data_IF_853098323564
#
_entry.id   IF_853098323564
#
_cell.length_a   1.000
_cell.length_b   1.000
_cell.length_c   1.000
_cell.angle_alpha   90.00
_cell.angle_beta   90.00
_cell.angle_gamma   90.00
#
_symmetry.space_group_name_H-M   'P 1'
#
loop_
_entity.id
_entity.type
_entity.pdbx_description
1 polymer ?
#
# COMPACT_ATOMS: atom_id res chain seq x y z
N UNK A 1 23.37 34.59 -13.21
CA UNK A 1 21.76 34.23 -12.70
C UNK A 1 21.90 32.86 -13.45
N UNK A 2 22.32 32.09 -13.81
CA UNK A 2 21.27 31.11 -14.68
C UNK A 2 21.85 29.65 -14.39
N UNK A 3 22.25 28.98 -13.41
CA UNK A 3 22.91 28.05 -12.94
C UNK A 3 21.84 26.79 -12.67
N UNK A 4 20.45 27.28 -12.96
CA UNK A 4 19.30 26.68 -12.93
C UNK A 4 18.64 25.82 -13.96
N UNK A 5 18.57 26.13 -15.06
CA UNK A 5 19.04 25.85 -16.45
C UNK A 5 19.78 24.84 -16.69
N UNK A 6 20.66 24.23 -16.41
CA UNK A 6 21.58 23.02 -16.94
C UNK A 6 21.66 21.99 -15.35
N UNK A 7 20.42 22.53 -14.62
CA UNK A 7 19.60 20.93 -13.69
C UNK A 7 19.21 20.31 -14.33
N UNK A 8 19.75 19.22 -15.45
CA UNK A 8 18.52 18.44 -15.72
C UNK A 8 17.65 18.33 -15.05
N UNK A 9 16.61 18.34 -15.38
CA UNK A 9 14.86 17.43 -14.63
C UNK A 9 15.82 16.37 -14.28
N UNK A 10 15.58 16.12 -12.91
CA UNK A 10 15.87 15.02 -12.45
C UNK A 10 15.47 13.32 -13.34
N UNK A 11 16.20 13.24 -13.51
CA UNK A 11 16.00 11.38 -13.92
C UNK A 11 16.69 10.95 -13.04
N UNK A 12 16.16 9.75 -12.24
CA UNK A 12 16.27 9.09 -10.80
C UNK A 12 17.90 9.04 -11.87
N UNK A 13 19.03 8.18 -10.83
CA UNK A 13 20.22 7.66 -10.51
C UNK A 13 19.72 5.90 -11.79
N UNK A 14 20.58 6.19 -12.19
CA UNK A 14 20.65 4.58 -13.07
C UNK A 14 21.25 3.90 -12.29
N UNK A 15 20.60 2.88 -11.91
CA UNK A 15 21.13 2.01 -10.86
C UNK A 15 21.26 0.93 -11.27
N UNK A 16 22.59 0.21 -11.25
CA UNK A 16 23.14 -1.09 -11.36
C UNK A 16 22.92 -1.89 -10.87
N UNK A 17 22.38 -3.29 -11.64
CA UNK A 17 21.60 -4.21 -10.73
C UNK A 17 21.89 -4.40 -9.52
N UNK A 18 23.08 -4.28 -9.34
CA UNK A 18 23.58 -4.83 -7.66
C UNK A 18 22.76 -3.74 -6.79
N UNK A 19 23.34 -2.68 -7.09
CA UNK A 19 22.66 -1.75 -6.34
C UNK A 19 21.05 -1.57 -6.56
N UNK A 20 20.06 -1.81 -7.57
CA UNK A 20 18.85 -2.60 -7.68
C UNK A 20 17.85 -3.35 -6.54
N UNK A 21 18.95 -4.54 -6.69
CA UNK A 21 18.78 -5.60 -5.51
C UNK A 21 19.11 -5.24 -3.63
N UNK A 22 20.53 -4.67 -4.01
CA UNK A 22 20.68 -4.06 -2.28
C UNK A 22 19.14 -3.28 -1.85
N UNK A 23 19.08 -2.22 -2.84
CA UNK A 23 18.05 -1.09 -2.19
C UNK A 23 16.12 -2.30 -1.98
N UNK A 24 16.44 -2.83 -2.85
CA UNK A 24 15.02 -3.95 -2.94
C UNK A 24 15.00 -4.45 -1.44
N UNK A 25 16.18 -5.21 -1.48
CA UNK A 25 16.31 -5.97 -0.05
C UNK A 25 16.09 -5.23 0.98
N UNK A 26 16.93 -3.77 0.66
CA UNK A 26 16.86 -2.88 2.09
C UNK A 26 15.52 -2.51 2.30
N UNK A 27 14.49 -1.94 1.27
CA UNK A 27 13.74 -1.87 1.30
C UNK A 27 12.13 -2.81 1.92
N UNK A 28 12.66 -4.43 1.62
CA UNK A 28 11.65 -5.33 2.13
C UNK A 28 11.90 -5.39 3.44
N UNK A 29 13.13 -5.46 3.73
CA UNK A 29 13.52 -5.93 4.91
C UNK A 29 13.41 -4.77 6.25
N UNK A 30 12.70 -3.51 5.51
CA UNK A 30 12.52 -2.42 6.22
C UNK A 30 10.58 -2.91 6.76
N UNK A 31 10.23 -3.28 5.69
CA UNK A 31 8.89 -3.65 6.11
C UNK A 31 8.79 -4.71 6.81
N UNK A 32 9.52 -5.77 6.36
CA UNK A 32 9.37 -7.04 7.55
C UNK A 32 9.80 -7.11 8.93
N UNK A 33 10.82 -6.11 9.09
CA UNK A 33 11.07 -5.86 10.59
C UNK A 33 9.75 -5.18 11.41
N UNK A 34 9.64 -4.80 11.05
CA UNK A 34 7.93 -3.82 11.70
C UNK A 34 7.03 -4.90 12.01
N UNK A 35 6.71 -5.61 11.31
CA UNK A 35 5.44 -6.72 11.35
C UNK A 35 5.79 -7.64 12.69
N UNK A 36 4.78 -7.67 13.27
CA UNK A 36 4.13 -8.19 14.76
C UNK A 36 4.58 -9.52 14.88
N UNK A 37 4.00 -10.20 13.55
CA UNK A 37 4.11 -11.54 13.05
C UNK A 37 4.83 -11.40 11.95
N UNK A 38 5.70 -12.19 11.75
CA UNK A 38 7.05 -12.81 10.72
C UNK A 38 6.46 -13.74 9.94
N UNK A 39 6.55 -12.48 8.62
CA UNK A 39 6.41 -13.52 7.32
C UNK A 39 7.59 -14.68 7.12
N UNK A 40 7.26 -16.16 6.52
CA UNK A 40 8.15 -16.94 5.78
C UNK A 40 9.07 -16.44 4.91
N UNK A 41 10.38 -17.04 4.57
CA UNK A 41 10.87 -16.37 3.24
C UNK A 41 11.52 -17.74 2.62
N UNK A 42 11.43 -18.06 1.59
CA UNK A 42 11.93 -18.92 0.86
C UNK A 42 12.29 -19.04 -0.32
N UNK A 43 12.83 -20.11 -1.11
CA UNK A 43 13.81 -19.52 -2.40
C UNK A 43 13.25 -20.95 -3.09
N UNK A 44 12.54 -20.73 -3.98
CA UNK A 44 11.79 -21.82 -5.39
C UNK A 44 12.84 -21.99 -6.05
N UNK A 45 13.98 -23.26 -5.64
CA UNK A 45 14.70 -23.97 -6.85
C UNK A 45 14.42 -24.54 -7.90
N UNK A 46 12.95 -24.29 -8.23
CA UNK A 46 12.68 -24.73 -9.46
C UNK A 46 12.49 -23.53 -10.45
N UNK A 47 12.29 -22.27 -10.08
CA UNK A 47 12.26 -20.99 -10.69
C UNK A 47 13.21 -20.20 -9.92
N UNK A 48 14.17 -20.26 -9.90
CA UNK A 48 14.77 -19.48 -8.86
C UNK A 48 14.51 -18.04 -8.66
N UNK A 49 12.90 -18.37 -7.70
CA UNK A 49 12.32 -16.83 -7.14
C UNK A 49 12.57 -16.88 -5.69
N UNK A 50 12.37 -15.78 -5.40
CA UNK A 50 12.16 -15.73 -3.71
C UNK A 50 10.55 -15.78 -3.37
N UNK A 51 10.14 -16.81 -2.26
CA UNK A 51 8.87 -16.75 -1.92
C UNK A 51 8.86 -16.18 -0.84
N UNK A 52 7.51 -15.60 -0.53
CA UNK A 52 7.43 -15.03 0.75
C UNK A 52 5.72 -15.04 1.48
N UNK A 53 5.68 -15.96 1.92
CA UNK A 53 4.40 -16.53 2.98
C UNK A 53 4.23 -15.34 3.95
N UNK A 54 3.06 -14.73 3.59
CA UNK A 54 2.18 -13.78 4.48
C UNK A 54 1.50 -13.83 5.36
N UNK A 55 1.31 -13.49 6.75
CA UNK A 55 0.92 -14.05 7.57
C UNK A 55 -0.57 -13.46 7.12
N UNK A 56 -1.95 -14.41 7.87
CA UNK A 56 -3.37 -14.01 6.81
C UNK A 56 -3.51 -12.83 7.83
N UNK A 57 -3.37 -12.21 8.61
CA UNK A 57 -4.07 -10.68 8.77
C UNK A 57 -2.62 -9.66 9.05
N UNK A 58 -2.27 -8.65 8.10
CA UNK A 58 -1.33 -7.32 8.02
C UNK A 58 -1.57 -6.95 9.63
N UNK A 59 -0.70 -6.21 9.98
CA UNK A 59 -1.02 -5.22 11.25
C UNK A 59 -1.78 -4.19 10.07
N UNK A 60 -1.42 -3.18 8.99
CA UNK A 60 -2.38 -2.09 8.88
C UNK A 60 -3.30 -2.27 8.50
N UNK A 61 -3.81 -4.09 7.92
CA UNK A 61 -5.46 -4.25 8.11
C UNK A 61 -6.49 -4.38 9.25
N UNK A 62 -5.28 -4.54 10.58
CA UNK A 62 -6.30 -4.35 11.49
C UNK A 62 -6.58 -2.62 12.17
N UNK A 63 -6.11 -2.14 11.01
CA UNK A 63 -6.50 -0.46 11.68
C UNK A 63 -6.92 0.14 10.42
N UNK A 64 -7.37 -0.75 9.69
CA UNK A 64 -8.16 -0.25 8.33
C UNK A 64 -9.78 -0.77 9.18
N UNK A 65 -10.79 0.40 9.52
CA UNK A 65 -11.93 0.10 9.54
C UNK A 65 -12.43 -0.83 9.25
N UNK A 66 -13.31 -1.66 9.14
CA UNK A 66 -14.31 -2.61 8.37
C UNK A 66 -14.86 -1.49 7.77
N UNK A 67 -14.59 -1.73 6.18
CA UNK A 67 -15.36 -1.25 5.15
C UNK A 67 -17.09 -0.96 5.41
N UNK A 68 -17.26 0.37 5.56
CA UNK A 68 -19.11 0.28 5.34
C UNK A 68 -19.80 -0.28 5.21
N UNK A 69 -20.35 -1.64 5.35
CA UNK A 69 -21.37 -2.07 4.07
C UNK A 69 -22.18 -1.50 3.53
N UNK A 70 -21.90 -1.64 2.14
CA UNK A 70 -22.48 -1.04 0.95
C UNK A 70 -24.29 -0.97 0.74
N UNK A 71 -24.65 -1.67 1.90
CA UNK A 71 -26.56 -1.95 2.17
C UNK A 71 -26.41 -0.48 3.28
N UNK A 72 -26.18 0.49 2.68
CA UNK A 72 -26.91 1.67 2.87
C UNK A 72 -28.32 1.72 2.06
N UNK A 73 -29.35 0.80 2.09
CA UNK A 73 -30.43 1.21 0.96
C UNK A 73 -31.34 1.36 2.07
N UNK A 74 -32.51 2.23 2.06
CA UNK A 74 -33.41 2.68 2.57
C UNK A 74 -33.57 2.72 4.19
N UNK A 75 -33.39 3.95 4.27
CA UNK A 75 -34.01 4.46 6.02
C UNK A 75 -33.93 6.03 6.80
N UNK A 76 -34.95 6.89 6.34
CA UNK A 76 -35.19 8.14 6.90
C UNK A 76 -33.97 9.27 7.21
N UNK A 77 -34.66 10.07 5.76
CA UNK A 77 -34.26 11.67 5.74
C UNK A 77 -35.24 12.37 4.78
N UNK A 78 -36.44 12.45 5.38
CA UNK A 78 -37.36 13.72 5.37
C UNK A 78 -38.12 14.01 6.29
N UNK A 79 -37.79 14.61 7.16
CA UNK A 79 -39.03 15.93 8.13
C UNK A 79 -38.86 17.05 7.16
N UNK A 80 -40.06 17.10 7.09
CA UNK A 80 -40.40 18.89 6.53
C UNK A 80 -40.90 18.86 5.34
N UNK A 81 -41.87 18.84 4.46
CA UNK A 81 -42.62 20.37 4.27
C UNK A 81 -43.98 19.88 4.10
N UNK A 82 -44.46 21.17 4.60
CA UNK A 82 -45.79 21.44 5.11
C UNK A 82 -46.43 21.98 4.23
N UNK A 83 -47.68 21.44 3.68
CA UNK A 83 -49.20 22.60 2.61
C UNK A 83 -49.26 21.75 0.82
N UNK A 84 -50.16 20.53 0.99
CA UNK A 84 -51.15 20.91 0.19
C UNK A 84 -52.39 19.93 -0.04
N UNK A 85 -53.29 20.46 0.23
CA UNK A 85 -54.66 19.59 -0.47
C UNK A 85 -55.01 17.95 0.55
N UNK A 86 -56.23 17.70 0.96
CA UNK A 86 -57.17 17.66 0.91
C UNK A 86 -58.65 17.72 1.73
#
# INVERSE_FOLDING_TARGET
MFKFLFSKAGAAPVETQRETVERALGELNGVLALMADKAKIGVNLNTSLIEIDLPDQMPDEALALPKPDDTADEGEATLADEKAAA
#
